data_IF_551532476743
#
_entry.id   IF_551532476743
#
_cell.length_a   1.000
_cell.length_b   1.000
_cell.length_c   1.000
_cell.angle_alpha   90.00
_cell.angle_beta   90.00
_cell.angle_gamma   90.00
#
_symmetry.space_group_name_H-M   'P 1'
#
loop_
_entity.id
_entity.type
_entity.pdbx_description
1 polymer ?
#
# COMPACT_ATOMS: atom_id res chain seq x y z
N UNK A 1 30.98 10.84 -61.71
CA UNK A 1 29.65 10.98 -61.23
C UNK A 1 28.85 9.53 -61.07
N UNK A 2 28.41 9.65 -59.95
CA UNK A 2 27.42 7.85 -59.69
C UNK A 2 27.69 7.05 -58.88
N UNK A 3 28.78 6.59 -58.07
CA UNK A 3 28.79 5.95 -57.01
C UNK A 3 29.16 6.68 -55.64
N UNK A 4 29.51 7.43 -55.47
CA UNK A 4 29.40 8.05 -53.88
C UNK A 4 28.17 8.49 -52.99
N UNK A 5 27.66 8.64 -53.87
CA UNK A 5 25.70 8.86 -53.36
C UNK A 5 25.43 7.67 -52.90
N UNK A 6 25.79 6.70 -53.48
CA UNK A 6 24.78 4.93 -52.96
C UNK A 6 25.35 4.84 -51.88
N UNK A 7 26.43 4.58 -51.69
CA UNK A 7 27.13 4.16 -50.52
C UNK A 7 27.15 4.93 -49.38
N UNK A 8 26.64 6.04 -49.34
CA UNK A 8 26.58 6.94 -48.44
C UNK A 8 24.84 7.05 -47.74
N UNK A 9 23.63 7.04 -49.24
CA UNK A 9 22.56 6.21 -48.71
C UNK A 9 22.36 5.06 -48.20
N UNK A 10 22.73 4.10 -48.38
CA UNK A 10 23.16 2.77 -47.73
C UNK A 10 23.44 2.52 -46.55
N UNK A 11 24.29 3.17 -46.17
CA UNK A 11 25.28 3.85 -44.69
C UNK A 11 24.14 3.94 -43.82
N UNK A 12 23.58 5.47 -44.43
CA UNK A 12 22.55 6.20 -43.68
C UNK A 12 20.92 5.25 -43.54
N UNK A 13 20.71 4.85 -44.42
CA UNK A 13 19.84 3.58 -44.54
C UNK A 13 20.15 1.99 -43.06
N UNK A 14 21.08 1.56 -43.13
CA UNK A 14 21.41 1.06 -42.14
C UNK A 14 21.54 1.12 -40.83
N UNK A 15 21.78 2.54 -40.77
CA UNK A 15 21.74 2.72 -38.86
C UNK A 15 20.02 3.22 -39.12
N UNK A 16 19.56 3.35 -39.52
CA UNK A 16 18.02 3.63 -39.15
C UNK A 16 17.37 2.44 -38.76
N UNK A 17 17.07 1.41 -39.52
CA UNK A 17 16.68 -0.03 -39.40
C UNK A 17 16.80 -0.66 -38.19
N UNK A 18 18.04 -0.64 -37.54
CA UNK A 18 18.89 -1.39 -36.36
C UNK A 18 18.14 -0.04 -35.04
N UNK A 19 17.85 0.92 -35.10
CA UNK A 19 17.13 1.89 -34.46
C UNK A 19 15.63 1.54 -33.96
N UNK A 20 14.96 1.05 -34.94
CA UNK A 20 13.73 0.67 -35.32
C UNK A 20 13.05 -1.02 -34.62
N UNK A 21 14.06 -1.75 -34.48
CA UNK A 21 13.90 -3.14 -33.93
C UNK A 21 14.84 -3.25 -32.89
N UNK A 22 15.42 -2.83 -32.06
CA UNK A 22 15.11 -2.73 -30.37
C UNK A 22 14.23 -2.78 -29.73
N UNK A 23 13.50 -3.83 -29.28
CA UNK A 23 12.45 -3.46 -28.23
C UNK A 23 12.99 -2.84 -27.45
N UNK A 24 12.05 -1.39 -27.18
CA UNK A 24 12.33 -0.59 -26.09
C UNK A 24 12.35 -1.62 -25.14
N UNK A 25 13.24 -1.47 -24.37
CA UNK A 25 13.40 -1.86 -23.14
C UNK A 25 12.51 -1.51 -21.88
N UNK A 26 11.52 -1.96 -21.83
CA UNK A 26 10.53 -0.71 -20.73
C UNK A 26 10.98 -1.28 -19.77
N UNK A 27 12.34 -0.64 -19.47
CA UNK A 27 13.28 -0.32 -17.75
C UNK A 27 12.06 0.43 -16.99
N UNK A 28 11.08 -0.12 -16.13
CA UNK A 28 9.95 0.33 -15.02
C UNK A 28 11.32 -0.36 -13.89
N UNK A 29 12.28 0.60 -14.20
CA UNK A 29 13.25 0.36 -13.20
C UNK A 29 12.81 1.07 -11.80
N UNK A 30 11.65 0.86 -11.04
CA UNK A 30 11.30 1.08 -9.64
C UNK A 30 12.67 1.33 -8.49
N UNK A 31 13.21 1.97 -8.60
CA UNK A 31 13.86 2.56 -7.87
C UNK A 31 13.57 2.84 -6.50
N UNK A 32 13.46 1.64 -5.41
CA UNK A 32 12.57 1.78 -4.25
C UNK A 32 13.78 2.18 -3.17
N UNK A 33 12.95 3.32 -2.29
CA UNK A 33 14.34 3.64 -1.33
C UNK A 33 13.38 3.19 -0.07
N UNK A 34 13.97 2.17 0.98
CA UNK A 34 13.57 2.14 2.42
C UNK A 34 13.11 3.34 2.96
N UNK A 35 12.05 3.80 3.10
CA UNK A 35 11.58 5.20 3.90
C UNK A 35 11.79 4.83 5.54
N UNK A 36 11.26 3.97 6.06
CA UNK A 36 10.87 3.14 7.38
C UNK A 36 10.94 1.63 7.62
N UNK A 37 11.35 1.62 8.94
CA UNK A 37 11.27 0.25 9.34
C UNK A 37 10.88 0.21 10.59
N UNK A 38 9.01 -0.29 10.82
CA UNK A 38 8.59 -0.51 12.11
C UNK A 38 9.11 -1.69 12.89
N UNK A 39 9.43 -1.82 13.79
CA UNK A 39 9.67 -3.24 15.05
C UNK A 39 8.53 -3.17 16.50
N UNK A 40 8.38 -4.07 16.72
CA UNK A 40 7.50 -4.22 17.61
C UNK A 40 8.86 -3.21 19.02
N UNK A 41 7.85 -2.84 20.15
CA UNK A 41 8.41 -2.41 21.05
C UNK A 41 7.30 -1.96 22.30
N UNK A 42 8.03 -1.19 23.72
CA UNK A 42 7.70 -1.28 24.92
C UNK A 42 5.23 -1.05 24.58
N UNK A 43 5.52 0.10 23.81
CA UNK A 43 3.87 1.06 23.46
C UNK A 43 3.64 0.03 22.69
N UNK A 44 4.37 -0.96 21.59
CA UNK A 44 3.25 -1.76 20.55
C UNK A 44 2.81 -2.93 20.99
N UNK A 45 4.04 -3.65 21.38
CA UNK A 45 4.24 -4.64 22.08
C UNK A 45 4.86 -5.67 20.55
N UNK A 46 5.25 -6.75 20.52
CA UNK A 46 5.37 -8.02 19.51
C UNK A 46 4.21 -8.00 18.17
N UNK A 47 4.90 -7.38 17.22
CA UNK A 47 3.96 -8.16 16.03
C UNK A 47 3.49 -9.31 15.71
N UNK A 48 2.21 -9.39 15.61
CA UNK A 48 1.85 -11.28 15.25
C UNK A 48 0.53 -10.88 13.93
N UNK A 49 1.28 -11.50 12.52
CA UNK A 49 1.18 -12.08 11.43
C UNK A 49 0.04 -10.65 11.17
N UNK A 50 1.00 -9.27 11.09
CA UNK A 50 0.14 -8.31 10.50
C UNK A 50 -0.37 -7.87 8.33
N UNK A 51 -1.42 -7.41 8.69
CA UNK A 51 -1.40 -8.59 6.79
C UNK A 51 -2.19 -7.31 5.90
N UNK A 52 -2.49 -5.88 6.59
CA UNK A 52 -2.40 -4.73 5.44
C UNK A 52 -2.26 -3.28 6.89
N UNK A 53 -1.92 -2.55 5.29
CA UNK A 53 -1.74 -1.43 6.01
C UNK A 53 -2.51 -0.46 4.92
N UNK A 54 -3.08 0.56 5.36
CA UNK A 54 -3.56 1.61 4.95
C UNK A 54 -3.05 3.65 5.42
N UNK A 55 -2.41 3.87 4.17
CA UNK A 55 -2.12 5.30 4.47
C UNK A 55 -3.11 6.47 3.51
N UNK A 56 -3.52 7.25 4.83
CA UNK A 56 -4.62 8.40 4.88
C UNK A 56 -4.01 9.22 4.84
N UNK A 57 -4.05 9.91 2.92
CA UNK A 57 -3.13 11.28 3.02
C UNK A 57 -3.81 12.57 3.28
N UNK A 58 -4.93 12.13 3.38
CA UNK A 58 -5.41 13.72 4.01
C UNK A 58 -5.16 14.06 5.87
N UNK A 59 -5.29 12.99 6.37
CA UNK A 59 -4.51 12.76 7.45
C UNK A 59 -3.10 12.84 8.35
N UNK A 60 -2.42 12.53 7.17
CA UNK A 60 -1.26 11.97 6.98
C UNK A 60 -0.90 10.59 8.24
N UNK A 61 -1.94 9.94 8.14
CA UNK A 61 -1.64 8.58 9.25
C UNK A 61 -1.14 7.22 8.62
N UNK A 62 -1.00 6.46 8.91
CA UNK A 62 -0.41 5.24 8.77
C UNK A 62 -1.19 3.96 9.76
N UNK A 63 -1.67 3.35 9.26
CA UNK A 63 -2.88 2.58 9.77
C UNK A 63 -2.18 1.17 9.73
N UNK A 64 -2.27 0.17 10.26
CA UNK A 64 -1.44 -1.01 10.41
C UNK A 64 -2.74 -2.04 10.92
N UNK A 65 -3.11 -3.41 10.31
CA UNK A 65 -3.64 -4.49 10.78
C UNK A 65 -2.86 -5.39 11.32
N UNK A 66 -2.83 -5.60 12.93
CA UNK A 66 -2.11 -6.70 13.51
C UNK A 66 -2.83 -8.20 13.90
N UNK A 67 -3.45 -8.85 13.03
CA UNK A 67 -4.32 -9.72 12.66
C UNK A 67 -4.36 -10.68 14.17
N UNK A 68 -3.49 -11.69 14.33
CA UNK A 68 -3.25 -12.46 15.40
C UNK A 68 -3.63 -11.55 16.84
N UNK A 69 -3.05 -10.05 16.77
CA UNK A 69 -3.15 -9.37 18.25
C UNK A 69 -4.56 -8.51 18.14
N UNK A 70 -5.30 -9.20 17.21
CA UNK A 70 -6.99 -8.41 17.32
C UNK A 70 -7.19 -6.94 17.27
N UNK A 71 -6.26 -6.08 16.81
CA UNK A 71 -6.15 -4.67 16.79
C UNK A 71 -5.90 -4.19 15.48
N UNK A 72 -6.32 -2.50 15.42
CA UNK A 72 -5.88 -1.87 14.31
C UNK A 72 -4.48 -0.79 15.20
N UNK A 73 -3.05 -0.83 14.37
CA UNK A 73 -2.70 0.13 14.93
C UNK A 73 -2.53 1.38 14.29
N UNK A 74 -2.31 2.90 14.81
CA UNK A 74 -2.11 3.90 13.95
C UNK A 74 -1.04 4.38 14.13
N UNK A 75 -0.54 5.38 13.18
CA UNK A 75 1.45 6.12 13.05
C UNK A 75 0.89 7.41 12.44
N UNK A 76 1.94 8.54 13.21
CA UNK A 76 2.14 9.72 12.36
C UNK A 76 2.65 9.34 10.91
N UNK A 77 3.09 10.79 10.43
CA UNK A 77 3.25 11.06 9.02
C UNK A 77 5.10 10.43 9.08
N UNK A 78 5.88 10.79 10.31
CA UNK A 78 6.90 9.99 10.51
C UNK A 78 6.94 8.50 11.01
N UNK A 79 5.80 7.71 11.16
CA UNK A 79 6.45 6.41 11.05
C UNK A 79 5.79 6.04 12.58
N UNK A 80 5.54 7.59 13.42
CA UNK A 80 5.87 6.56 15.52
C UNK A 80 4.54 6.46 15.33
N UNK A 81 4.69 5.98 15.96
CA UNK A 81 2.87 5.08 17.06
C UNK A 81 2.21 6.15 17.88
N UNK A 82 0.91 6.18 17.38
CA UNK A 82 -0.05 6.87 18.03
C UNK A 82 -0.85 6.05 18.84
N UNK A 83 -1.61 5.29 18.37
CA UNK A 83 -2.49 4.54 19.36
C UNK A 83 -2.88 3.04 18.51
N UNK A 84 -3.41 1.87 19.77
CA UNK A 84 -3.42 0.65 18.95
C UNK A 84 -4.90 0.63 19.42
N UNK A 85 -6.03 -0.01 18.38
CA UNK A 85 -7.63 -0.04 18.84
C UNK A 85 -8.22 -1.16 18.39
N UNK A 86 -9.00 -2.13 19.30
CA UNK A 86 -9.17 -3.50 18.98
C UNK A 86 -11.04 -3.32 19.22
N UNK A 87 -11.55 -2.15 18.56
CA UNK A 87 -12.76 -1.87 18.74
C UNK A 87 -13.87 -2.67 19.92
N UNK A 88 -13.15 -2.64 20.86
CA UNK A 88 -13.65 -3.40 22.11
C UNK A 88 -13.96 -4.40 22.13
N UNK A 89 -12.68 -5.09 21.41
CA UNK A 89 -12.58 -7.03 21.62
C UNK A 89 -13.68 -7.19 20.25
N UNK A 90 -14.10 -6.03 19.16
CA UNK A 90 -15.01 -6.96 18.02
C UNK A 90 -13.80 -7.36 16.84
N UNK A 91 -12.85 -7.19 17.15
CA UNK A 91 -11.90 -7.43 15.76
C UNK A 91 -11.64 -8.89 16.10
N UNK A 92 -12.23 -9.71 14.98
CA UNK A 92 -11.83 -11.32 15.05
C UNK A 92 -11.09 -11.70 14.22
N UNK A 93 -10.21 -11.62 14.14
CA UNK A 93 -8.50 -11.88 12.59
C UNK A 93 -8.86 -10.97 11.65
N UNK A 94 -8.85 -9.53 12.10
CA UNK A 94 -8.75 -8.81 11.19
C UNK A 94 -7.71 -8.54 10.14
N UNK A 95 -8.55 -8.63 8.81
CA UNK A 95 -7.12 -9.00 7.21
C UNK A 95 -7.42 -7.78 7.00
N UNK A 96 -8.39 -7.19 6.48
CA UNK A 96 -8.20 -5.91 5.74
C UNK A 96 -8.90 -4.43 5.83
N UNK A 97 -8.51 -3.31 5.50
CA UNK A 97 -9.27 -1.94 6.34
C UNK A 97 -9.13 -1.02 5.21
N UNK A 98 -10.34 -0.15 5.26
CA UNK A 98 -10.42 0.90 4.26
C UNK A 98 -10.76 2.08 5.14
N UNK A 99 -10.40 3.46 4.57
CA UNK A 99 -11.38 4.18 5.37
C UNK A 99 -11.97 4.82 3.53
N UNK A 100 -13.27 5.10 4.47
CA UNK A 100 -13.95 6.23 3.22
C UNK A 100 -13.79 7.55 3.76
N UNK A 101 -14.74 8.31 2.62
CA UNK A 101 -14.62 9.86 2.56
C UNK A 101 -15.54 10.52 3.98
N UNK A 102 -16.40 9.77 4.41
CA UNK A 102 -16.67 10.02 6.06
C UNK A 102 -15.89 9.94 7.02
N UNK A 103 -15.14 9.08 6.85
CA UNK A 103 -13.66 8.60 7.61
C UNK A 103 -14.12 7.52 9.14
N UNK A 104 -15.32 6.61 8.18
CA UNK A 104 -15.03 5.71 8.96
C UNK A 104 -14.39 4.62 8.66
N UNK A 105 -13.89 3.70 9.15
CA UNK A 105 -13.06 2.32 8.86
C UNK A 105 -13.94 1.24 8.84
N UNK A 106 -13.25 0.74 7.58
CA UNK A 106 -14.29 -0.56 7.40
C UNK A 106 -13.26 -1.47 7.36
N UNK A 107 -13.81 -2.99 8.10
CA UNK A 107 -12.69 -4.02 8.49
C UNK A 107 -13.23 -5.18 7.69
N UNK A 108 -12.32 -5.96 7.69
CA UNK A 108 -13.16 -7.59 7.45
C UNK A 108 -12.61 -8.19 8.15
N UNK A 109 -13.40 -9.18 9.16
CA UNK A 109 -12.79 -9.64 10.29
C UNK A 109 -13.17 -11.17 9.59
N UNK A 110 -11.64 -12.00 9.75
CA UNK A 110 -12.05 -13.55 9.62
C UNK A 110 -12.62 -14.43 10.19
N UNK A 111 -12.31 -14.22 11.83
CA UNK A 111 -12.87 -14.87 12.99
C UNK A 111 -14.30 -15.05 12.84
N UNK A 112 -14.95 -13.92 12.94
CA UNK A 112 -16.36 -14.14 13.19
C UNK A 112 -17.10 -14.00 11.71
N UNK A 113 -16.33 -13.85 10.40
CA UNK A 113 -17.09 -13.61 9.26
C UNK A 113 -17.68 -12.14 9.14
N UNK A 114 -17.32 -11.23 9.34
CA UNK A 114 -18.23 -10.19 9.77
C UNK A 114 -17.69 -9.06 8.88
N UNK A 115 -18.09 -7.89 8.38
CA UNK A 115 -17.70 -6.61 7.69
C UNK A 115 -17.65 -5.68 8.97
N UNK A 116 -17.21 -4.70 9.80
CA UNK A 116 -17.47 -3.87 10.56
C UNK A 116 -16.79 -2.66 10.22
N UNK A 117 -18.31 -1.47 10.55
CA UNK A 117 -18.03 -0.19 10.00
C UNK A 117 -17.74 0.74 11.21
N UNK A 118 -16.59 1.30 11.56
CA UNK A 118 -16.23 1.98 12.50
C UNK A 118 -16.37 3.41 12.40
N UNK A 119 -17.12 4.38 13.29
CA UNK A 119 -17.37 5.10 13.14
C UNK A 119 -16.41 5.84 14.20
N UNK A 120 -14.89 6.48 14.02
CA UNK A 120 -14.62 7.03 14.84
C UNK A 120 -14.67 8.05 15.79
N UNK A 121 -15.03 9.08 15.49
CA UNK A 121 -15.41 10.24 15.96
C UNK A 121 -16.51 10.28 16.88
N UNK A 122 -17.92 9.14 16.61
CA UNK A 122 -18.81 8.86 17.54
C UNK A 122 -18.39 7.67 18.30
N UNK A 123 -17.31 6.62 18.33
CA UNK A 123 -17.19 5.41 19.10
C UNK A 123 -18.21 4.72 18.84
N UNK A 124 -19.09 4.63 17.70
CA UNK A 124 -19.76 3.79 17.13
C UNK A 124 -19.11 2.56 16.16
N UNK A 125 -19.72 0.84 16.58
CA UNK A 125 -19.44 0.55 15.77
C UNK A 125 -20.28 -0.40 15.51
N UNK A 126 -20.57 -0.66 13.92
CA UNK A 126 -21.70 -1.44 13.32
C UNK A 126 -21.35 -2.65 12.50
N UNK A 127 -22.27 -3.90 12.39
CA UNK A 127 -21.59 -4.68 11.15
C UNK A 127 -22.54 -4.40 10.32
N UNK A 128 -22.08 -5.05 9.25
CA UNK A 128 -22.64 -4.34 7.80
C UNK A 128 -23.19 -6.24 7.58
N UNK A 129 -24.48 -5.91 7.84
CA UNK A 129 -25.29 -7.32 7.26
C UNK A 129 -25.56 -7.18 5.87
N UNK A 130 -24.66 -8.12 5.18
CA UNK A 130 -24.60 -8.51 3.83
C UNK A 130 -25.43 -9.50 3.17
#
# INVERSE_FOLDING_TARGET
MSQDKHIRIYGLLFLFVFWSLCPRLSWAGLKGKIIAVIYGGEKIGAFNQPQAMYFDPQRKRLYLVDTLNDRLLSFDNQYKFLSAFNAGGKLKTPLAMVRDRKGHIIVTNKGDKSVLIINVKEKKIKSLDL
#
